data_IF_296857618003
#
_entry.id   IF_296857618003
#
_cell.length_a   1.000
_cell.length_b   1.000
_cell.length_c   1.000
_cell.angle_alpha   90.00
_cell.angle_beta   90.00
_cell.angle_gamma   90.00
#
_symmetry.space_group_name_H-M   'P 1'
#
loop_
_entity.id
_entity.type
_entity.pdbx_description
1 polymer ?
#
# COMPACT_ATOMS: atom_id res chain seq x y z
N UNK A 1 -17.53 3.53 -10.38
CA UNK A 1 -16.83 4.27 -9.48
C UNK A 1 -17.15 6.19 -9.65
N UNK A 2 -17.26 6.93 -10.93
CA UNK A 2 -17.82 8.23 -11.45
C UNK A 2 -19.02 8.48 -10.90
N UNK A 3 -19.85 7.29 -11.19
CA UNK A 3 -21.14 7.32 -10.96
C UNK A 3 -21.64 7.38 -9.35
N UNK A 4 -21.13 6.56 -8.54
CA UNK A 4 -20.80 6.82 -7.02
C UNK A 4 -20.33 7.84 -6.12
N UNK A 5 -19.32 8.42 -7.38
CA UNK A 5 -18.23 9.63 -6.49
C UNK A 5 -19.67 11.08 -6.67
N UNK A 6 -20.09 10.79 -8.26
CA UNK A 6 -21.50 11.65 -8.50
C UNK A 6 -22.74 11.73 -7.52
N UNK A 7 -22.74 10.86 -7.35
CA UNK A 7 -24.08 9.99 -5.97
C UNK A 7 -23.44 10.46 -4.89
N UNK A 8 -22.44 11.04 -4.42
CA UNK A 8 -21.97 11.44 -3.06
C UNK A 8 -21.66 12.75 -3.01
N UNK A 9 -21.65 13.99 -4.31
CA UNK A 9 -21.42 15.03 -4.52
C UNK A 9 -22.96 15.74 -4.03
N UNK A 10 -23.27 15.98 -2.80
CA UNK A 10 -23.83 16.61 -2.38
C UNK A 10 -24.85 17.92 -3.10
N UNK A 11 -23.77 18.32 -3.32
CA UNK A 11 -23.93 19.64 -3.26
C UNK A 11 -23.49 20.42 -5.03
N UNK A 12 -23.32 19.27 -5.78
CA UNK A 12 -23.41 18.73 -7.37
C UNK A 12 -21.95 20.11 -7.60
N UNK A 13 -20.94 19.75 -6.79
CA UNK A 13 -19.88 21.15 -6.94
C UNK A 13 -18.85 20.65 -7.99
N UNK A 14 -18.72 19.25 -8.64
CA UNK A 14 -17.90 18.36 -8.78
C UNK A 14 -16.70 17.92 -7.51
N UNK A 15 -16.93 17.92 -6.40
CA UNK A 15 -15.96 17.53 -5.46
C UNK A 15 -16.89 17.08 -4.58
N UNK A 16 -15.59 16.15 -3.65
CA UNK A 16 -16.33 15.45 -2.34
C UNK A 16 -15.69 16.09 -1.28
N UNK A 17 -16.27 15.86 0.30
CA UNK A 17 -15.91 16.26 0.71
C UNK A 17 -15.16 15.21 1.88
N UNK A 18 -13.82 15.40 2.95
CA UNK A 18 -13.02 14.20 3.34
C UNK A 18 -14.35 13.28 3.91
N UNK A 19 -16.01 14.19 4.64
CA UNK A 19 -16.49 13.49 5.27
C UNK A 19 -17.02 12.54 4.32
N UNK A 20 -17.85 12.60 3.33
CA UNK A 20 -18.32 12.10 2.03
C UNK A 20 -17.17 10.57 1.36
N UNK A 21 -15.90 11.25 1.28
CA UNK A 21 -15.01 10.42 0.64
C UNK A 21 -14.74 8.90 1.98
N UNK A 22 -14.92 9.54 3.36
CA UNK A 22 -14.75 8.06 4.76
C UNK A 22 -16.24 7.45 4.36
N UNK A 23 -17.32 7.67 4.22
CA UNK A 23 -18.78 7.32 4.21
C UNK A 23 -18.53 6.66 2.82
N UNK A 24 -18.33 6.90 1.63
CA UNK A 24 -18.00 6.34 0.66
C UNK A 24 -17.60 5.04 0.59
N UNK A 25 -16.26 4.87 1.16
CA UNK A 25 -15.23 3.85 1.93
C UNK A 25 -15.82 3.05 3.04
N UNK A 26 -16.83 3.27 3.72
CA UNK A 26 -17.26 2.72 4.81
C UNK A 26 -16.45 2.37 5.93
N UNK A 27 -16.05 3.54 6.04
CA UNK A 27 -14.40 3.97 7.37
C UNK A 27 -14.92 5.24 8.13
N UNK A 28 -14.26 5.19 9.56
CA UNK A 28 -14.00 6.37 10.15
C UNK A 28 -12.89 6.93 10.17
N UNK A 29 -13.17 8.15 10.10
CA UNK A 29 -12.19 9.63 10.52
C UNK A 29 -10.75 9.10 11.22
N UNK A 30 -9.77 8.52 11.22
CA UNK A 30 -8.75 8.33 12.06
C UNK A 30 -7.62 8.25 11.52
N UNK A 31 -6.36 8.59 12.07
CA UNK A 31 -5.05 8.93 11.97
C UNK A 31 -4.99 7.19 10.69
N UNK A 32 -4.82 6.42 11.17
CA UNK A 32 -5.03 5.28 10.29
C UNK A 32 -5.17 5.10 8.51
N UNK A 33 -6.50 6.09 8.80
CA UNK A 33 -7.31 5.86 7.46
C UNK A 33 -7.09 7.15 6.91
N UNK A 34 -6.56 8.23 8.02
CA UNK A 34 -6.49 9.83 7.14
C UNK A 34 -5.21 9.20 5.84
N UNK A 35 -4.21 8.57 6.34
CA UNK A 35 -2.63 8.21 5.95
C UNK A 35 -3.24 8.22 3.94
N UNK A 36 -4.69 8.08 3.58
CA UNK A 36 -4.64 6.90 2.31
C UNK A 36 -4.58 8.37 1.21
N UNK A 37 -4.88 9.49 2.04
CA UNK A 37 -4.96 10.76 1.23
C UNK A 37 -3.09 10.97 0.72
N UNK A 38 -2.53 10.26 1.18
CA UNK A 38 -0.54 10.46 0.60
C UNK A 38 -0.71 10.21 -0.36
N UNK A 39 -1.65 9.09 -0.71
CA UNK A 39 -1.66 8.55 -2.65
C UNK A 39 -2.05 9.62 -3.71
N UNK A 40 -2.85 11.11 -3.15
CA UNK A 40 -2.89 11.79 -4.01
C UNK A 40 -2.44 12.98 -3.64
N UNK A 41 -1.31 12.88 -2.90
CA UNK A 41 -0.78 14.39 -2.25
C UNK A 41 -1.83 15.36 -1.25
N UNK A 42 -3.12 14.44 -0.97
CA UNK A 42 -4.12 15.94 -0.61
C UNK A 42 -3.58 16.27 1.36
N UNK A 43 -3.31 17.31 1.36
CA UNK A 43 -2.77 17.92 2.90
C UNK A 43 -3.97 17.72 3.48
N UNK A 44 -3.88 17.44 4.85
CA UNK A 44 -5.22 17.06 6.01
C UNK A 44 -5.94 18.44 5.93
N UNK A 45 -5.38 19.46 5.58
CA UNK A 45 -6.37 20.60 5.36
C UNK A 45 -7.06 21.33 4.38
N UNK A 46 -6.86 20.36 3.22
CA UNK A 46 -7.98 20.00 2.12
C UNK A 46 -8.85 20.06 2.53
N UNK A 47 -10.55 19.92 2.18
CA UNK A 47 -11.16 20.05 2.35
C UNK A 47 -12.37 19.20 1.31
N UNK A 48 -12.09 19.49 0.28
CA UNK A 48 -12.50 18.75 -1.28
C UNK A 48 -11.78 18.29 -1.69
N UNK A 49 -12.21 17.36 -2.03
CA UNK A 49 -11.41 16.29 -3.19
C UNK A 49 -11.72 16.26 -4.70
N UNK A 50 -10.81 16.65 -5.61
CA UNK A 50 -11.56 16.01 -6.69
C UNK A 50 -11.37 14.60 -7.37
N UNK A 51 -12.30 14.45 -8.00
CA UNK A 51 -12.71 12.91 -8.34
C UNK A 51 -10.91 12.23 -8.80
N UNK A 52 -10.78 12.74 -9.30
CA UNK A 52 -8.83 12.00 -9.78
C UNK A 52 -8.30 11.73 -8.48
N UNK A 53 -8.21 12.69 -7.62
CA UNK A 53 -7.88 12.61 -6.00
C UNK A 53 -9.06 11.25 -5.20
N UNK A 54 -9.83 11.43 -5.58
CA UNK A 54 -11.13 10.23 -5.04
C UNK A 54 -9.95 9.11 -5.52
N UNK A 55 -9.86 9.07 -6.87
CA UNK A 55 -9.58 8.24 -7.64
C UNK A 55 -8.45 7.34 -7.00
N UNK A 56 -7.04 8.19 -7.27
CA UNK A 56 -5.75 7.71 -6.80
C UNK A 56 -5.81 6.77 -5.47
N UNK A 57 -6.48 7.78 -4.33
CA UNK A 57 -6.99 7.00 -3.10
C UNK A 57 -7.16 6.02 -2.90
N UNK A 58 -8.37 5.70 -3.95
CA UNK A 58 -8.68 3.92 -3.91
C UNK A 58 -7.93 2.95 -4.43
N UNK A 59 -7.70 3.35 -5.66
CA UNK A 59 -7.32 2.30 -6.17
C UNK A 59 -5.58 2.48 -6.20
N UNK A 60 -5.15 3.09 -5.65
CA UNK A 60 -3.50 3.05 -5.33
C UNK A 60 -3.74 1.75 -3.88
N UNK A 61 -4.71 2.62 -2.78
CA UNK A 61 -4.96 1.45 -1.47
C UNK A 61 -5.48 -0.03 -2.04
N UNK A 62 -6.38 0.18 -2.73
CA UNK A 62 -7.14 -1.28 -2.82
C UNK A 62 -6.39 -2.72 -3.47
N UNK A 63 -4.87 -1.70 -4.03
CA UNK A 63 -4.35 -2.98 -4.60
C UNK A 63 -3.03 -2.98 -3.99
N UNK A 64 -3.12 -2.69 -2.75
CA UNK A 64 -1.56 -2.86 -1.56
C UNK A 64 -1.42 -4.20 -1.30
N UNK A 65 -0.30 -4.93 -1.71
CA UNK A 65 -0.66 -6.50 -1.23
C UNK A 65 -0.13 -6.33 0.42
N UNK A 66 -0.18 -7.13 1.02
CA UNK A 66 -0.60 -7.78 2.48
C UNK A 66 1.56 -6.94 2.94
N UNK A 67 2.38 -7.26 2.18
CA UNK A 67 3.51 -6.80 2.91
C UNK A 67 3.46 -5.01 2.44
N UNK A 68 2.77 -4.70 1.26
CA UNK A 68 2.74 -2.97 1.35
C UNK A 68 1.60 -2.56 2.27
N UNK A 69 0.62 -3.53 2.51
CA UNK A 69 -0.27 -2.89 3.91
C UNK A 69 0.73 -2.32 5.16
N UNK A 70 1.47 -3.38 5.34
CA UNK A 70 2.51 -3.51 6.62
C UNK A 70 3.70 -2.10 6.16
N UNK A 71 4.23 -1.81 5.52
CA UNK A 71 4.95 -1.15 4.39
C UNK A 71 3.77 0.64 4.59
N UNK A 72 2.68 0.67 4.41
CA UNK A 72 1.78 2.33 4.40
C UNK A 72 1.52 2.40 6.09
N UNK A 73 1.57 1.15 6.84
CA UNK A 73 1.63 1.40 8.64
C UNK A 73 2.95 2.12 9.18
N UNK A 74 4.06 1.31 8.36
CA UNK A 74 5.17 1.80 9.58
C UNK A 74 5.04 3.21 8.26
N UNK A 75 5.11 3.63 6.97
CA UNK A 75 5.20 4.91 6.68
C UNK A 75 4.32 6.22 7.09
N UNK A 76 3.32 5.47 8.12
CA UNK A 76 2.07 6.22 8.70
C UNK A 76 2.64 7.05 10.19
N UNK A 77 3.35 6.13 10.56
CA UNK A 77 3.66 6.11 12.12
C UNK A 77 4.86 6.28 12.15
N UNK A 78 5.89 6.25 10.80
CA UNK A 78 7.41 7.17 10.86
C UNK A 78 6.99 8.71 10.69
N UNK A 79 7.20 9.29 11.49
CA UNK A 79 6.03 10.50 11.27
C UNK A 79 7.30 11.56 11.37
N UNK A 80 9.00 11.06 11.69
CA UNK A 80 10.04 11.97 11.15
C UNK A 80 10.46 11.82 9.72
N UNK A 81 10.21 10.11 9.35
CA UNK A 81 10.93 9.90 8.36
C UNK A 81 11.82 9.57 8.29
N UNK A 82 12.47 9.08 9.53
CA UNK A 82 14.17 8.62 9.86
C UNK A 82 14.50 6.87 9.46
N UNK A 83 12.90 6.49 8.85
CA UNK A 83 13.19 5.10 8.48
C UNK A 83 13.27 4.30 9.80
N UNK A 84 13.18 4.27 10.92
CA UNK A 84 12.97 3.71 12.17
C UNK A 84 11.97 4.06 12.84
N UNK A 85 10.98 3.23 13.54
CA UNK A 85 10.05 3.67 14.80
C UNK A 85 10.44 3.85 15.92
N UNK A 86 10.21 5.05 16.59
CA UNK A 86 11.00 5.33 18.07
C UNK A 86 9.88 4.74 18.93
N UNK A 87 10.51 4.79 20.41
CA UNK A 87 9.27 4.04 21.47
C UNK A 87 7.98 4.80 21.30
N UNK A 88 7.84 6.27 21.22
CA UNK A 88 6.86 7.05 21.32
C UNK A 88 5.92 6.93 19.74
N UNK A 89 6.32 6.61 18.84
CA UNK A 89 5.61 6.30 17.20
C UNK A 89 5.40 4.46 17.29
N UNK A 90 6.15 4.14 18.02
CA UNK A 90 5.61 2.87 18.46
C UNK A 90 4.39 2.52 19.35
N UNK A 91 4.35 3.34 20.67
CA UNK A 91 3.17 3.47 21.07
C UNK A 91 1.86 4.18 20.70
N UNK A 92 2.23 5.16 19.84
CA UNK A 92 1.36 5.39 19.21
C UNK A 92 0.54 4.74 18.11
N UNK A 93 1.47 4.03 17.48
CA UNK A 93 0.57 2.82 16.46
C UNK A 93 -0.04 1.69 17.44
N UNK A 94 0.71 1.16 18.40
CA UNK A 94 0.00 0.13 19.21
C UNK A 94 -1.51 0.47 19.88
N UNK A 95 -1.35 2.34 20.33
CA UNK A 95 -3.14 2.43 20.77
C UNK A 95 -3.84 2.15 20.05
N UNK A 96 -3.91 2.98 18.30
CA UNK A 96 -4.26 2.96 17.82
C UNK A 96 -4.99 1.54 17.16
N UNK A 97 -4.30 0.54 16.68
CA UNK A 97 -4.52 -0.42 16.60
C UNK A 97 -5.52 -1.56 17.11
N UNK A 98 -5.36 -1.15 19.01
CA UNK A 98 -6.10 -1.87 19.83
C UNK A 98 -7.43 -0.50 19.80
N UNK A 99 -7.67 0.32 18.99
CA UNK A 99 -9.09 1.13 18.80
C UNK A 99 -10.32 0.04 18.70
N UNK A 100 -11.12 0.56 19.66
CA UNK A 100 -12.51 -0.57 20.62
C UNK A 100 -13.20 -1.02 19.18
N UNK A 101 -13.24 -0.86 18.09
CA UNK A 101 -13.70 -1.06 16.91
C UNK A 101 -13.16 -1.85 16.33
N UNK A 102 -12.11 -2.46 16.65
CA UNK A 102 -11.62 -3.79 16.23
C UNK A 102 -11.76 -4.65 17.77
N UNK A 103 -12.95 -5.63 17.52
CA UNK A 103 -13.35 -6.43 18.38
C UNK A 103 -12.38 -7.80 18.23
N UNK A 104 -11.09 -7.46 19.09
CA UNK A 104 -9.93 -8.92 19.58
C UNK A 104 -9.07 -8.22 20.90
N UNK A 105 -9.96 -7.75 21.52
CA UNK A 105 -8.89 -7.02 23.01
C UNK A 105 -8.20 -8.06 23.59
N UNK A 106 -8.27 -9.32 23.39
CA UNK A 106 -7.28 -10.54 23.99
C UNK A 106 -6.46 -10.51 23.31
N UNK A 107 -6.30 -10.80 21.89
CA UNK A 107 -5.17 -11.55 21.32
C UNK A 107 -4.17 -10.13 20.54
N UNK A 108 -4.90 -8.93 20.23
CA UNK A 108 -3.98 -7.33 20.02
C UNK A 108 -3.34 -6.76 21.60
N UNK A 109 -4.23 -7.47 22.84
CA UNK A 109 -3.78 -6.74 23.96
C UNK A 109 -2.42 -8.17 24.32
N UNK A 110 -2.40 -9.35 23.52
CA UNK A 110 -1.28 -10.19 24.08
C UNK A 110 -0.36 -9.58 23.07
N UNK A 111 -0.47 -9.67 22.07
CA UNK A 111 0.36 -9.19 20.80
C UNK A 111 0.81 -7.57 21.23
N UNK A 112 0.17 -6.84 22.01
CA UNK A 112 1.03 -5.68 22.31
C UNK A 112 1.47 -5.31 23.50
N UNK A 113 1.35 -6.52 24.47
CA UNK A 113 1.86 -6.89 25.67
C UNK A 113 3.61 -7.40 25.60
N UNK A 114 2.96 -8.49 24.00
CA UNK A 114 4.52 -8.94 23.63
C UNK A 114 5.25 -7.93 22.81
N UNK A 115 4.81 -6.96 21.99
CA UNK A 115 5.42 -5.65 21.53
C UNK A 115 5.90 -4.40 22.83
N UNK A 116 5.52 -4.25 24.07
CA UNK A 116 5.75 -3.39 24.59
C UNK A 116 6.89 -3.50 26.20
N UNK A 117 6.90 -5.32 25.96
CA UNK A 117 7.63 -6.06 27.04
C UNK A 117 7.32 -5.95 28.50
N UNK A 118 8.05 -6.50 28.91
CA UNK A 118 8.26 -6.61 30.82
C UNK A 118 8.99 -5.15 30.54
N UNK A 119 8.63 -3.93 31.53
CA UNK A 119 8.93 -2.90 31.69
C UNK A 119 8.61 -1.80 31.25
N UNK A 120 7.73 -2.11 29.89
CA UNK A 120 7.30 -1.02 29.11
C UNK A 120 8.12 -0.57 28.03
N UNK A 121 9.29 -1.12 27.79
CA UNK A 121 10.19 -1.47 26.95
C UNK A 121 9.79 -2.50 25.80
N UNK A 122 9.51 -1.94 24.33
CA UNK A 122 9.21 -3.33 23.43
C UNK A 122 9.68 -4.22 23.16
N UNK A 123 9.37 -5.41 23.07
CA UNK A 123 10.33 -6.93 23.94
C UNK A 123 10.70 -6.91 22.09
N UNK A 124 10.27 -6.21 21.10
CA UNK A 124 10.87 -6.05 19.66
C UNK A 124 11.25 -5.14 19.60
N UNK A 125 11.86 -3.96 20.25
CA UNK A 125 12.58 -2.88 20.50
C UNK A 125 14.39 -3.24 20.54
N UNK A 126 15.02 -3.26 19.77
CA UNK A 126 16.18 -3.63 20.19
C UNK A 126 16.93 -2.74 21.50
N UNK A 127 18.10 -3.32 21.48
CA UNK A 127 18.83 -2.33 23.14
C UNK A 127 18.98 -0.80 22.67
N UNK A 128 18.99 -0.54 20.93
CA UNK A 128 19.12 1.14 20.68
C UNK A 128 17.57 1.85 20.70
N UNK A 129 16.97 0.73 21.00
CA UNK A 129 15.02 1.70 21.31
C UNK A 129 14.60 1.69 20.28
N UNK A 130 14.79 1.40 18.35
CA UNK A 130 14.46 1.83 17.54
C UNK A 130 14.18 0.70 16.38
N UNK A 131 12.64 0.65 16.01
CA UNK A 131 12.11 -0.42 15.47
C UNK A 131 12.29 0.01 13.79
N UNK A 132 13.39 -1.13 13.19
CA UNK A 132 13.51 -0.54 11.40
C UNK A 132 12.51 -1.25 10.69
N UNK A 133 12.24 -0.90 9.44
CA UNK A 133 11.52 -1.66 8.90
C UNK A 133 11.57 -2.96 8.50
N UNK A 134 12.57 -3.56 8.50
CA UNK A 134 12.88 -5.25 8.47
C UNK A 134 12.39 -5.78 9.52
N UNK A 135 12.62 -5.55 10.79
CA UNK A 135 12.29 -5.55 12.18
C UNK A 135 10.68 -6.09 12.20
N UNK A 136 9.93 -4.63 12.15
CA UNK A 136 8.46 -4.13 11.53
C UNK A 136 7.60 -5.61 10.95
N UNK A 137 8.60 -5.70 10.03
CA UNK A 137 8.13 -6.62 8.49
C UNK A 137 7.93 -8.16 9.30
N UNK A 138 8.91 -8.39 10.11
CA UNK A 138 9.01 -9.88 10.95
C UNK A 138 7.63 -9.71 11.87
N UNK A 139 8.09 -8.13 12.54
CA UNK A 139 6.93 -8.48 13.81
C UNK A 139 5.45 -8.55 13.21
N UNK A 140 4.84 -7.94 12.01
CA UNK A 140 3.65 -7.71 11.09
C UNK A 140 3.64 -9.24 10.73
N UNK A 141 4.18 -10.15 10.31
CA UNK A 141 4.36 -11.68 10.06
C UNK A 141 3.95 -12.44 11.01
N UNK A 142 4.71 -12.08 12.37
CA UNK A 142 4.73 -12.99 13.56
C UNK A 142 2.95 -12.78 14.41
N UNK A 143 2.13 -11.41 14.24
CA UNK A 143 1.28 -10.86 14.75
C UNK A 143 0.61 -10.33 13.67
N UNK A 144 -0.05 -10.87 12.95
CA UNK A 144 -0.94 -10.34 11.73
C UNK A 144 -2.06 -9.79 12.44
N UNK A 145 -2.91 -10.69 13.47
CA UNK A 145 -4.34 -10.10 14.05
C UNK A 145 -4.08 -8.90 14.39
N UNK A 146 -2.96 -8.04 14.96
CA UNK A 146 -2.35 -7.04 15.42
C UNK A 146 -2.51 -5.94 14.15
N UNK A 147 -2.71 -6.20 12.95
CA UNK A 147 -2.59 -5.39 11.77
C UNK A 147 -4.12 -5.51 11.24
N UNK A 148 -5.02 -6.87 11.58
CA UNK A 148 -6.16 -6.72 10.94
C UNK A 148 -7.00 -5.43 10.61
N UNK A 149 -6.89 -4.69 11.28
CA UNK A 149 -7.25 -3.51 11.30
C UNK A 149 -7.37 -2.82 9.91
N UNK A 150 -6.22 -2.48 9.15
CA UNK A 150 -5.53 -1.85 7.87
C UNK A 150 -5.95 -2.94 6.88
N UNK A 151 -6.03 -4.53 6.82
CA UNK A 151 -6.89 -5.11 6.64
C UNK A 151 -8.05 -5.10 6.15
N UNK A 152 -9.02 -4.76 7.06
CA UNK A 152 -10.58 -3.84 7.36
C UNK A 152 -10.24 -2.88 6.62
N UNK A 153 -9.80 -2.39 6.62
CA UNK A 153 -9.91 -0.88 5.98
C UNK A 153 -9.87 -1.16 4.38
N UNK A 154 -9.15 -1.98 4.25
CA UNK A 154 -8.30 -2.12 2.90
C UNK A 154 -9.58 -2.95 1.78
N UNK A 155 -10.34 -4.26 3.07
CA UNK A 155 -11.83 -4.92 2.53
C UNK A 155 -12.81 -3.98 2.19
N UNK A 156 -12.72 -2.91 3.28
CA UNK A 156 -14.00 -2.11 3.26
C UNK A 156 -13.78 -1.16 1.76
N UNK A 157 -12.46 -0.86 1.36
CA UNK A 157 -12.36 0.06 0.17
C UNK A 157 -12.68 -0.69 -0.83
N UNK A 158 -12.55 -1.78 -1.20
CA UNK A 158 -12.91 -2.70 -1.77
C UNK A 158 -14.30 -3.35 -2.33
N UNK A 159 -15.11 -3.70 -0.75
CA UNK A 159 -16.02 -3.88 -0.72
C UNK A 159 -17.13 -2.78 -1.62
N UNK A 160 -16.58 -1.60 -0.92
CA UNK A 160 -17.73 -0.23 -0.97
C UNK A 160 -17.07 0.55 -2.89
N UNK A 161 -16.24 -0.16 -3.43
CA UNK A 161 -15.68 -0.10 -4.48
C UNK A 161 -16.26 -0.76 -5.93
N UNK A 162 -15.59 -1.64 -6.42
CA UNK A 162 -15.52 -2.64 -7.45
C UNK A 162 -15.54 -4.04 -7.18
N UNK A 163 -15.48 -4.30 -5.63
CA UNK A 163 -16.35 -5.42 -4.96
C UNK A 163 -14.29 -6.17 -5.01
N UNK A 164 -14.57 -6.96 -3.72
CA UNK A 164 -13.38 -7.71 -3.15
C UNK A 164 -12.66 -8.44 -4.51
N UNK A 165 -13.72 -9.51 -5.74
CA UNK A 165 -13.01 -10.57 -6.52
C UNK A 165 -12.51 -9.42 -7.26
N UNK A 166 -12.49 -7.87 -8.45
CA UNK A 166 -11.85 -7.34 -8.70
C UNK A 166 -10.92 -6.83 -8.97
N UNK A 167 -10.84 -6.23 -7.30
CA UNK A 167 -9.34 -6.24 -6.32
C UNK A 167 -8.23 -6.78 -6.46
N UNK A 168 -9.13 -8.34 -6.18
CA UNK A 168 -8.16 -9.24 -6.19
C UNK A 168 -7.59 -9.74 -7.36
N UNK A 169 -7.85 -9.86 -8.37
CA UNK A 169 -7.92 -9.97 -9.60
C UNK A 169 -6.66 -8.99 -9.96
N UNK A 170 -7.16 -7.79 -9.73
CA UNK A 170 -5.93 -6.35 -10.42
C UNK A 170 -4.68 -5.94 -9.81
N UNK A 171 -5.12 -6.80 -8.01
CA UNK A 171 -3.59 -7.19 -7.24
C UNK A 171 -2.78 -8.65 -7.69
N UNK A 172 -3.64 -9.46 -7.88
CA UNK A 172 -2.91 -10.53 -8.48
C UNK A 172 -2.07 -9.71 -10.06
N UNK A 173 -2.65 -9.61 -10.95
CA UNK A 173 -1.99 -8.94 -11.97
C UNK A 173 -1.01 -8.35 -12.05
N UNK A 174 -1.24 -6.99 -10.58
CA UNK A 174 0.48 -6.53 -10.45
C UNK A 174 1.58 -7.19 -10.14
N UNK A 175 1.44 -8.36 -9.39
CA UNK A 175 1.88 -9.20 -8.81
C UNK A 175 2.57 -10.18 -10.11
N UNK A 176 2.06 -10.53 -10.88
CA UNK A 176 2.27 -11.00 -12.27
C UNK A 176 3.21 -9.81 -12.91
N UNK A 177 3.17 -9.43 -13.15
CA UNK A 177 3.91 -8.14 -14.02
C UNK A 177 5.13 -7.93 -13.03
N UNK A 178 5.39 -7.72 -11.65
CA UNK A 178 6.42 -7.45 -11.23
C UNK A 178 7.05 -8.80 -10.57
N UNK A 179 6.84 -10.02 -11.15
CA UNK A 179 7.36 -11.41 -11.04
C UNK A 179 8.31 -11.68 -12.72
N UNK A 180 7.52 -10.98 -13.64
CA UNK A 180 8.10 -11.41 -15.30
C UNK A 180 8.83 -9.96 -14.91
N UNK A 181 8.57 -8.47 -14.44
CA UNK A 181 9.96 -7.76 -14.47
C UNK A 181 11.36 -7.89 -13.88
N UNK A 182 10.96 -9.10 -13.06
CA UNK A 182 12.27 -9.62 -12.02
C UNK A 182 12.94 -11.13 -12.47
N UNK A 183 11.94 -11.44 -13.30
CA UNK A 183 12.58 -12.54 -14.57
C UNK A 183 13.90 -11.61 -15.44
N UNK A 184 12.86 -11.10 -16.36
CA UNK A 184 13.73 -10.46 -16.97
C UNK A 184 15.19 -9.79 -16.82
N UNK A 185 15.01 -8.85 -15.52
CA UNK A 185 16.24 -8.69 -15.04
C UNK A 185 16.96 -9.56 -14.73
N UNK A 186 16.66 -11.23 -14.49
CA UNK A 186 17.78 -12.02 -14.67
C UNK A 186 18.35 -12.70 -15.49
N UNK A 187 17.20 -12.54 -16.61
CA UNK A 187 17.59 -13.20 -18.25
C UNK A 187 18.06 -11.96 -19.42
N UNK A 188 18.43 -11.18 -18.82
CA UNK A 188 18.84 -10.02 -19.51
C UNK A 188 17.57 -9.69 -20.75
N UNK A 189 16.61 -9.51 -20.16
CA UNK A 189 15.34 -8.95 -20.97
C UNK A 189 14.10 -10.02 -21.49
N UNK A 190 14.98 -11.38 -21.55
CA UNK A 190 13.87 -12.72 -21.79
C UNK A 190 12.94 -12.61 -20.79
N UNK A 191 11.47 -13.45 -21.94
CA UNK A 191 10.58 -13.06 -20.88
C UNK A 191 10.19 -14.99 -21.33
N UNK A 192 9.47 -15.64 -20.32
CA UNK A 192 9.50 -16.70 -20.03
C UNK A 192 8.63 -17.25 -20.88
N UNK A 193 8.57 -18.52 -21.07
CA UNK A 193 7.66 -18.95 -22.20
C UNK A 193 6.34 -19.11 -21.81
N UNK A 194 4.90 -19.39 -22.49
CA UNK A 194 3.92 -19.57 -22.02
C UNK A 194 3.81 -20.97 -21.66
N UNK A 195 3.43 -21.29 -19.97
CA UNK A 195 2.36 -22.47 -20.46
C UNK A 195 1.94 -23.07 -21.02
N UNK A 196 1.34 -24.10 -21.37
CA UNK A 196 -0.01 -24.93 -21.46
C UNK A 196 -1.35 -24.50 -21.36
N UNK A 197 -1.47 -24.17 -20.08
CA UNK A 197 -2.32 -23.81 -19.80
C UNK A 197 -2.54 -22.39 -20.16
N UNK A 198 -1.94 -21.49 -19.98
CA UNK A 198 -1.58 -19.63 -20.17
C UNK A 198 -1.56 -19.68 -22.03
N UNK A 199 -1.35 -20.60 -22.62
CA UNK A 199 -1.33 -20.17 -23.85
C UNK A 199 -2.71 -20.75 -24.27
N UNK A 200 -3.66 -21.57 -23.86
CA UNK A 200 -4.93 -22.08 -23.97
C UNK A 200 -5.82 -20.81 -23.87
N UNK A 201 -5.63 -19.99 -22.36
CA UNK A 201 -5.98 -18.96 -21.69
C UNK A 201 -6.30 -17.91 -22.69
N UNK A 202 -4.85 -17.51 -23.41
CA UNK A 202 -4.37 -16.16 -24.15
C UNK A 202 -5.19 -16.42 -25.24
N UNK A 203 -5.54 -17.37 -26.23
CA UNK A 203 -6.93 -17.19 -27.02
C UNK A 203 -7.74 -16.93 -27.15
N UNK A 204 -8.63 -16.91 -25.32
CA UNK A 204 -9.84 -16.25 -24.94
C UNK A 204 -9.72 -15.06 -23.83
N UNK A 205 -8.32 -14.63 -23.81
CA UNK A 205 -8.44 -13.38 -22.82
C UNK A 205 -7.33 -12.63 -23.41
N UNK A 206 -7.55 -11.47 -23.27
CA UNK A 206 -6.40 -10.80 -23.73
C UNK A 206 -5.52 -9.89 -22.22
N UNK A 207 -6.26 -10.54 -21.16
CA UNK A 207 -5.31 -10.65 -19.94
C UNK A 207 -3.71 -10.72 -20.17
N UNK A 208 -3.26 -11.86 -20.10
CA UNK A 208 -1.75 -12.85 -20.37
C UNK A 208 -1.03 -11.68 -20.89
N UNK A 209 -1.72 -11.03 -22.58
CA UNK A 209 -1.06 -10.12 -23.36
C UNK A 209 -0.55 -8.92 -22.47
N UNK A 210 -2.14 -8.48 -21.70
CA UNK A 210 -1.68 -7.17 -21.18
C UNK A 210 -1.22 -7.18 -20.03
N UNK A 211 -0.97 -8.65 -19.25
CA UNK A 211 0.38 -8.55 -18.41
C UNK A 211 1.87 -8.75 -18.75
N UNK A 212 2.02 -8.94 -19.91
CA UNK A 212 3.22 -9.77 -20.44
C UNK A 212 3.62 -8.02 -21.11
N UNK A 213 2.59 -7.08 -21.55
CA UNK A 213 3.13 -6.24 -22.54
C UNK A 213 3.26 -5.34 -21.58
N UNK A 214 2.31 -4.88 -20.32
CA UNK A 214 3.08 -4.32 -19.10
C UNK A 214 4.19 -4.45 -18.63
N UNK A 215 4.67 -5.53 -18.32
CA UNK A 215 5.83 -5.94 -17.57
C UNK A 215 7.04 -5.87 -19.00
N UNK A 216 6.72 -5.50 -20.20
CA UNK A 216 8.00 -5.33 -21.04
C UNK A 216 7.95 -3.50 -21.19
N UNK A 217 7.24 -2.85 -21.02
CA UNK A 217 7.39 -1.68 -21.28
C UNK A 217 7.81 -0.83 -19.49
N UNK A 218 7.40 -1.62 -18.21
CA UNK A 218 7.81 -1.01 -16.73
C UNK A 218 9.71 -1.80 -16.93
N UNK A 219 10.26 -2.93 -17.38
CA UNK A 219 11.12 -3.03 -17.92
C UNK A 219 12.10 -2.10 -18.76
N UNK A 220 11.67 -1.95 -19.95
CA UNK A 220 12.18 -0.75 -20.72
C UNK A 220 12.40 0.37 -20.42
N UNK A 221 11.42 0.94 -19.26
CA UNK A 221 11.65 2.20 -18.27
C UNK A 221 12.66 2.10 -17.52
N UNK A 222 12.85 1.03 -17.03
CA UNK A 222 14.19 0.65 -15.61
C UNK A 222 15.34 1.15 -16.80
N UNK A 223 15.49 0.43 -17.52
CA UNK A 223 16.51 0.28 -18.35
C UNK A 223 16.92 1.42 -18.63
N UNK A 224 15.77 2.46 -19.08
CA UNK A 224 16.22 3.97 -19.93
C UNK A 224 16.57 5.04 -18.90
N UNK A 225 15.93 4.67 -17.28
CA UNK A 225 16.12 5.60 -16.25
C UNK A 225 18.01 4.91 -15.88
N UNK A 226 18.37 4.08 -15.90
CA UNK A 226 19.64 3.27 -15.42
C UNK A 226 20.81 3.86 -16.46
N UNK A 227 20.65 4.07 -17.69
CA UNK A 227 21.08 4.39 -19.17
C UNK A 227 21.29 6.47 -18.36
N UNK A 228 20.47 6.58 -18.28
CA UNK A 228 20.19 8.22 -18.04
C UNK A 228 20.88 8.69 -16.34
N UNK A 229 21.36 7.91 -15.85
CA UNK A 229 22.01 7.36 -14.51
C UNK A 229 23.41 7.55 -14.58
N UNK A 230 23.47 6.82 -15.81
CA UNK A 230 25.07 6.06 -16.28
C UNK A 230 25.35 7.71 -17.29
N UNK A 231 24.92 7.90 -18.20
CA UNK A 231 25.01 9.13 -18.60
C UNK A 231 25.55 10.74 -17.66
N UNK A 232 24.62 10.61 -16.99
CA UNK A 232 24.50 12.26 -15.92
C UNK A 232 26.06 12.32 -14.95
N UNK A 233 26.30 11.00 -14.67
CA UNK A 233 27.44 10.73 -13.73
C UNK A 233 28.62 10.95 -14.67
N UNK A 234 28.50 10.61 -15.83
CA UNK A 234 29.82 10.80 -17.19
C UNK A 234 30.02 12.71 -17.02
N UNK A 235 28.58 13.30 -17.54
CA UNK A 235 28.90 14.42 -17.71
C UNK A 235 29.24 15.34 -16.43
N UNK A 236 28.80 15.09 -14.97
CA UNK A 236 29.62 15.19 -13.46
C UNK A 236 30.75 14.95 -13.62
N UNK A 237 31.46 14.01 -13.84
CA UNK A 237 33.19 13.60 -13.75
C UNK A 237 33.66 14.43 -14.87
N UNK A 238 33.17 15.15 -16.23
CA UNK A 238 33.74 15.31 -16.95
C UNK A 238 33.65 17.45 -16.65
N UNK A 239 33.05 17.52 -15.58
CA UNK A 239 33.16 18.86 -15.65
C UNK A 239 34.07 19.32 -14.29
N UNK A 240 34.71 18.37 -13.39
CA UNK A 240 35.84 18.62 -12.82
C UNK A 240 37.21 18.47 -13.01
#
# INVERSE_FOLDING_TARGET
>A
MKRKYDDNDMYHSGEITQAEFFFMINEERRPLTLGIFKFADVPESQKFLSFDQYLLCVVSFAVLTKPELYQYVFDLYDADQSGALDEREVTKMSLELQSKQFHFPANVTAAINMLQGKEGRAALTPDDGLVDLGEFMKFAKSFPVAFYPIMNMQKNVRESTLGESYWSRITANKLRVQELVSYMRRHHGAIPQLTFRESVASIFSREIFNIRKRAGELYALELAQRRRLDTGEVEEEVKL
#
